data_IF_845105533342
#
_entry.id   IF_845105533342
#
_cell.length_a   1.000
_cell.length_b   1.000
_cell.length_c   1.000
_cell.angle_alpha   90.00
_cell.angle_beta   90.00
_cell.angle_gamma   90.00
#
_symmetry.space_group_name_H-M   'P 1'
#
loop_
_entity.id
_entity.type
_entity.pdbx_description
1 polymer ?
#
# COMPACT_ATOMS: atom_id res chain seq x y z
N UNK A 1 -15.14 -55.29 -9.75
CA UNK A 1 -14.74 -54.42 -8.63
C UNK A 1 -14.97 -52.99 -9.47
N UNK A 2 -15.54 -51.98 -9.47
CA UNK A 2 -15.84 -51.12 -10.25
C UNK A 2 -16.83 -50.08 -9.81
N UNK A 3 -17.44 -50.26 -8.21
CA UNK A 3 -18.37 -49.31 -8.05
C UNK A 3 -17.97 -48.31 -6.78
N UNK A 4 -16.94 -48.97 -5.74
CA UNK A 4 -16.42 -48.15 -4.53
C UNK A 4 -15.63 -47.40 -4.99
N UNK A 5 -14.87 -47.25 -5.92
CA UNK A 5 -13.81 -46.52 -6.28
C UNK A 5 -14.21 -45.31 -6.59
N UNK A 6 -15.61 -45.39 -7.78
CA UNK A 6 -16.03 -44.09 -8.18
C UNK A 6 -17.23 -43.46 -7.10
N UNK A 7 -17.66 -44.01 -6.53
CA UNK A 7 -18.56 -43.71 -4.91
C UNK A 7 -17.80 -43.00 -3.89
N UNK A 8 -15.99 -43.10 -3.78
CA UNK A 8 -14.97 -42.48 -2.54
C UNK A 8 -14.47 -41.16 -4.06
N UNK A 9 -14.46 -40.98 -5.09
CA UNK A 9 -14.71 -40.02 -5.68
C UNK A 9 -14.93 -38.67 -4.95
N UNK A 10 -16.90 -38.93 -6.03
CA UNK A 10 -17.82 -38.37 -5.76
C UNK A 10 -17.85 -37.84 -4.58
N UNK A 11 -17.41 -37.98 -3.57
CA UNK A 11 -17.74 -37.77 -2.05
C UNK A 11 -16.85 -36.62 -1.73
N UNK A 12 -15.29 -37.17 -2.47
CA UNK A 12 -14.44 -35.89 -1.97
C UNK A 12 -14.48 -35.08 -3.08
N UNK A 13 -14.79 -34.81 -4.24
CA UNK A 13 -15.67 -33.74 -4.48
C UNK A 13 -16.39 -33.09 -4.39
N UNK A 14 -17.64 -33.71 -3.11
CA UNK A 14 -18.81 -32.73 -2.88
C UNK A 14 -18.55 -32.47 -1.76
N UNK A 15 -17.30 -32.95 -1.22
CA UNK A 15 -16.80 -32.25 0.45
C UNK A 15 -15.90 -31.44 -0.19
N UNK A 16 -15.29 -30.99 -0.74
CA UNK A 16 -14.53 -30.03 -1.38
C UNK A 16 -15.54 -28.26 -2.25
N UNK A 17 -16.37 -29.04 -2.52
CA UNK A 17 -17.35 -28.30 -3.33
C UNK A 17 -17.72 -27.36 -2.06
N UNK A 18 -18.72 -28.22 -1.30
CA UNK A 18 -19.21 -27.78 0.36
C UNK A 18 -18.26 -27.03 1.03
N UNK A 19 -17.03 -27.38 1.30
CA UNK A 19 -16.31 -26.14 2.18
C UNK A 19 -15.60 -25.01 0.97
N UNK A 20 -15.86 -24.70 0.36
CA UNK A 20 -15.96 -23.99 -1.09
C UNK A 20 -17.03 -23.01 -0.59
N UNK A 21 -17.89 -23.34 -1.25
CA UNK A 21 -19.48 -22.66 -0.93
C UNK A 21 -19.32 -22.23 0.74
N UNK A 22 -18.92 -22.68 1.46
CA UNK A 22 -19.15 -22.11 3.07
C UNK A 22 -18.12 -20.82 2.98
N UNK A 23 -16.78 -21.19 2.67
CA UNK A 23 -15.80 -20.08 2.64
C UNK A 23 -15.88 -18.91 2.04
N UNK A 24 -16.84 -19.02 0.60
CA UNK A 24 -17.90 -18.16 0.03
C UNK A 24 -18.48 -17.30 0.81
N UNK A 25 -19.84 -18.09 1.25
CA UNK A 25 -20.76 -17.53 2.31
C UNK A 25 -19.90 -16.78 3.51
N UNK A 26 -19.02 -16.94 4.28
CA UNK A 26 -18.71 -16.44 5.30
C UNK A 26 -17.78 -15.02 4.94
N UNK A 27 -17.49 -15.45 3.85
CA UNK A 27 -16.57 -13.93 2.91
C UNK A 27 -17.82 -13.31 2.34
N UNK A 28 -18.89 -13.12 1.95
CA UNK A 28 -19.81 -12.26 1.74
C UNK A 28 -20.74 -12.25 2.75
N UNK A 29 -20.70 -12.78 4.03
CA UNK A 29 -21.36 -11.80 5.35
C UNK A 29 -20.41 -11.06 5.29
N UNK A 30 -18.90 -11.07 5.95
CA UNK A 30 -17.96 -9.92 5.55
C UNK A 30 -17.78 -8.77 5.33
N UNK A 31 -18.45 -8.98 3.73
CA UNK A 31 -18.53 -8.02 2.82
C UNK A 31 -19.90 -7.78 2.35
N UNK A 32 -20.57 -6.53 3.55
CA UNK A 32 -21.78 -6.76 3.10
C UNK A 32 -22.47 -6.36 1.82
N UNK A 33 -23.75 -6.44 1.43
CA UNK A 33 -24.72 -6.05 0.57
C UNK A 33 -23.92 -4.79 -0.12
N UNK A 34 -23.51 -4.51 -1.52
CA UNK A 34 -23.41 -3.37 -2.09
C UNK A 34 -24.98 -2.32 -2.29
N UNK A 35 -24.65 -1.31 -1.46
CA UNK A 35 -25.70 -0.41 -1.42
C UNK A 35 -26.22 -0.25 -2.49
N UNK A 36 -27.83 -0.07 -2.92
CA UNK A 36 -29.04 -0.09 -4.10
C UNK A 36 -28.66 1.29 -4.26
N UNK A 37 -28.25 1.67 -5.69
CA UNK A 37 -28.06 3.08 -6.04
C UNK A 37 -29.25 3.97 -6.00
N UNK A 38 -29.82 5.17 -5.24
CA UNK A 38 -31.42 5.88 -5.74
C UNK A 38 -31.23 6.33 -6.71
N UNK A 39 -32.12 6.56 -8.04
CA UNK A 39 -31.81 7.53 -8.94
C UNK A 39 -32.33 8.55 -8.65
N UNK A 40 -31.77 9.76 -8.83
CA UNK A 40 -31.92 11.26 -8.28
C UNK A 40 -32.82 11.78 -9.40
N UNK A 41 -33.71 12.75 -9.15
CA UNK A 41 -34.40 13.10 -10.43
C UNK A 41 -34.09 14.52 -9.77
N UNK A 42 -33.71 15.45 -11.44
CA UNK A 42 -33.01 16.71 -11.49
C UNK A 42 -33.68 17.65 -10.91
N UNK A 43 -32.65 19.18 -11.17
CA UNK A 43 -33.18 20.01 -10.59
C UNK A 43 -33.37 21.10 -9.53
N UNK A 44 -32.35 22.03 -9.24
CA UNK A 44 -32.50 23.00 -9.15
C UNK A 44 -31.19 24.05 -8.39
N UNK A 45 -30.77 25.09 -8.46
CA UNK A 45 -29.47 25.42 -7.72
C UNK A 45 -29.22 26.26 -6.66
N UNK A 46 -28.34 25.94 -5.52
CA UNK A 46 -28.26 26.48 -4.09
C UNK A 46 -27.34 26.58 -3.71
N UNK A 47 -26.07 27.93 -3.85
CA UNK A 47 -24.97 28.51 -3.62
C UNK A 47 -25.32 28.15 -1.76
N UNK A 48 -24.25 27.25 -1.96
CA UNK A 48 -23.23 26.49 -0.17
C UNK A 48 -21.55 27.26 -0.74
N UNK A 49 -21.45 27.97 0.12
CA UNK A 49 -19.76 27.55 -0.11
C UNK A 49 -19.02 26.47 0.82
N UNK A 50 -18.66 25.77 0.35
CA UNK A 50 -17.88 24.30 0.59
C UNK A 50 -15.97 24.65 0.60
N UNK A 51 -15.44 23.64 1.40
CA UNK A 51 -13.66 23.80 1.84
C UNK A 51 -13.47 23.57 0.81
N UNK A 52 -12.34 24.67 0.59
CA UNK A 52 -11.14 23.51 -0.97
C UNK A 52 -10.73 22.79 -0.30
N UNK A 53 -11.11 21.44 -0.61
CA UNK A 53 -10.86 20.37 -0.62
C UNK A 53 -9.68 20.36 -1.92
N UNK A 54 -8.75 20.02 -2.35
CA UNK A 54 -7.76 19.99 -3.89
C UNK A 54 -7.70 19.02 -4.00
N UNK A 55 -8.99 18.79 -5.43
CA UNK A 55 -9.63 17.72 -6.04
C UNK A 55 -8.11 17.67 -6.70
N UNK A 56 -7.11 16.96 -6.51
CA UNK A 56 -5.88 16.62 -7.28
C UNK A 56 -6.52 15.05 -7.80
N UNK A 57 -6.95 15.03 -9.04
CA UNK A 57 -7.49 13.75 -9.91
C UNK A 57 -6.11 12.41 -9.29
N UNK A 58 -7.09 11.41 -9.40
CA UNK A 58 -5.88 10.49 -8.77
C UNK A 58 -4.92 9.90 -9.97
N UNK A 59 -3.17 9.99 -9.39
CA UNK A 59 -2.52 9.90 -10.48
C UNK A 59 -2.10 8.23 -9.92
N UNK A 60 -2.07 7.67 -11.47
CA UNK A 60 -1.63 6.71 -11.99
C UNK A 60 -0.32 6.38 -11.93
N UNK A 61 0.47 5.45 -10.96
CA UNK A 61 1.71 5.67 -11.06
C UNK A 61 2.14 4.05 -12.02
N UNK A 62 2.86 4.02 -13.00
CA UNK A 62 3.42 2.60 -14.24
C UNK A 62 4.64 2.47 -13.51
N UNK A 63 5.54 0.93 -13.62
CA UNK A 63 6.17 0.35 -13.19
C UNK A 63 7.44 1.24 -14.09
N UNK A 64 8.54 2.34 -14.14
CA UNK A 64 9.21 2.35 -14.47
C UNK A 64 10.26 2.10 -13.02
N UNK A 65 11.93 2.34 -13.56
CA UNK A 65 12.56 2.16 -12.51
C UNK A 65 12.61 3.72 -12.08
N UNK A 66 12.44 3.97 -10.70
CA UNK A 66 12.34 5.45 -10.39
C UNK A 66 13.46 6.06 -10.10
N UNK A 67 13.71 7.22 -11.13
CA UNK A 67 14.81 8.07 -10.78
C UNK A 67 15.02 8.50 -9.10
N UNK A 68 15.82 8.02 -8.56
CA UNK A 68 15.99 8.16 -7.30
C UNK A 68 15.41 8.94 -6.56
N UNK A 69 14.30 8.82 -5.09
CA UNK A 69 13.82 9.99 -4.46
C UNK A 69 14.12 11.12 -4.42
N UNK A 70 13.26 12.49 -4.59
CA UNK A 70 13.48 13.32 -4.59
C UNK A 70 14.44 14.51 -3.36
N UNK A 71 15.16 15.41 -3.64
CA UNK A 71 15.66 16.32 -3.57
C UNK A 71 15.26 17.81 -3.06
N UNK A 72 14.09 17.51 -2.26
CA UNK A 72 12.99 18.30 -1.54
C UNK A 72 12.99 18.26 -0.17
N UNK A 73 12.41 19.76 0.67
CA UNK A 73 12.39 20.35 1.52
C UNK A 73 10.88 20.28 2.37
N UNK A 74 10.34 19.73 1.07
CA UNK A 74 8.69 19.25 1.35
C UNK A 74 8.30 17.77 1.63
N UNK A 75 7.92 17.59 3.13
CA UNK A 75 7.83 16.11 3.60
C UNK A 75 6.51 15.50 3.33
N UNK A 76 5.72 16.41 2.08
CA UNK A 76 4.45 15.71 1.31
C UNK A 76 4.73 15.25 0.01
N UNK A 77 5.64 15.89 -0.89
CA UNK A 77 6.10 15.44 -1.80
C UNK A 77 7.08 14.11 -1.84
N UNK A 78 8.15 14.46 -0.64
CA UNK A 78 9.39 13.27 -0.43
C UNK A 78 8.00 11.97 0.19
N UNK A 79 7.59 12.27 0.89
CA UNK A 79 6.26 11.13 1.44
C UNK A 79 5.81 10.07 0.31
N UNK A 80 5.15 10.66 -0.76
CA UNK A 80 4.87 10.43 -2.15
C UNK A 80 5.18 9.69 -2.51
N UNK A 81 6.41 10.01 -2.68
CA UNK A 81 7.66 9.44 -3.46
C UNK A 81 8.26 8.42 -3.00
N UNK A 82 8.30 8.25 -1.59
CA UNK A 82 8.56 6.93 -1.50
C UNK A 82 7.52 5.98 -0.97
N UNK A 83 5.98 6.27 -1.17
CA UNK A 83 5.56 5.57 -1.70
C UNK A 83 4.66 4.86 -3.02
N UNK A 84 5.25 5.75 -3.95
CA UNK A 84 5.23 5.24 -5.66
C UNK A 84 6.14 3.97 -5.22
N UNK A 85 7.91 4.23 -4.98
CA UNK A 85 8.93 3.90 -4.64
C UNK A 85 8.74 2.15 -4.82
N UNK A 86 7.77 2.33 -3.28
CA UNK A 86 7.53 1.21 -2.67
C UNK A 86 6.56 0.19 -3.33
N UNK A 87 4.91 1.33 -3.70
CA UNK A 87 4.39 0.35 -3.66
C UNK A 87 4.40 -0.22 -5.36
N UNK A 88 5.23 0.58 -6.34
CA UNK A 88 5.12 0.01 -8.12
C UNK A 88 6.05 -1.06 -8.24
N UNK A 89 6.25 -1.89 -8.89
CA UNK A 89 7.61 -3.03 -9.01
C UNK A 89 7.12 -3.68 -10.31
N UNK A 90 7.77 -4.44 -10.57
CA UNK A 90 7.72 -5.57 -11.60
C UNK A 90 8.54 -6.62 -11.11
N UNK A 91 7.96 -7.86 -11.11
CA UNK A 91 8.76 -9.05 -10.64
C UNK A 91 9.67 -9.54 -11.82
N UNK A 92 9.47 -8.99 -13.13
CA UNK A 92 10.29 -9.49 -14.18
C UNK A 92 11.41 -8.22 -14.44
N UNK A 93 11.31 -7.13 -14.00
CA UNK A 93 12.42 -6.04 -14.00
C UNK A 93 13.14 -5.95 -13.11
N UNK A 94 12.74 -6.87 -12.22
CA UNK A 94 13.80 -6.29 -10.49
C UNK A 94 13.91 -7.94 -10.20
N UNK A 95 15.48 -8.09 -9.98
CA UNK A 95 15.84 -9.33 -9.33
C UNK A 95 15.42 -10.02 -8.02
N UNK A 96 14.36 -8.75 -7.41
CA UNK A 96 13.28 -9.36 -6.11
C UNK A 96 12.89 -8.19 -5.19
N UNK A 97 12.86 -8.33 -3.87
CA UNK A 97 12.46 -7.21 -3.01
C UNK A 97 13.33 -6.89 -2.51
N UNK A 98 14.36 -7.49 -2.13
CA UNK A 98 15.41 -6.40 -1.63
C UNK A 98 16.16 -5.60 -2.08
N UNK A 99 16.41 -5.83 -3.66
CA UNK A 99 17.02 -5.01 -4.54
C UNK A 99 15.76 -4.03 -5.10
N UNK A 100 14.83 -4.09 -5.00
CA UNK A 100 13.65 -3.14 -4.96
C UNK A 100 13.48 -1.98 -4.11
N UNK A 101 13.80 -2.29 -3.06
CA UNK A 101 13.83 -1.21 -2.07
C UNK A 101 15.20 -0.63 -2.00
N UNK A 102 16.31 -1.24 -2.23
CA UNK A 102 17.44 -0.82 -2.36
C UNK A 102 18.02 0.76 -2.10
N UNK A 103 17.27 1.87 -3.44
CA UNK A 103 17.03 2.91 -3.60
C UNK A 103 16.32 3.69 -2.45
N UNK A 104 15.38 3.15 -2.01
CA UNK A 104 14.61 3.88 -0.59
C UNK A 104 15.44 3.80 0.67
N UNK A 105 16.15 2.51 0.53
CA UNK A 105 17.00 2.09 2.02
C UNK A 105 18.24 3.28 2.00
N UNK A 106 19.01 3.20 0.73
CA UNK A 106 19.60 4.14 0.62
C UNK A 106 20.18 5.94 0.55
N UNK A 107 18.33 6.35 1.16
CA UNK A 107 18.14 7.65 0.93
C UNK A 107 17.80 8.03 2.79
N UNK A 108 17.72 6.99 3.72
CA UNK A 108 17.26 6.83 4.98
C UNK A 108 18.38 7.87 5.21
N UNK A 109 18.04 8.49 6.93
CA UNK A 109 18.47 9.45 7.62
C UNK A 109 20.56 9.09 7.87
N UNK A 110 20.74 10.32 7.10
CA UNK A 110 22.60 10.58 7.22
C UNK A 110 23.02 10.37 7.85
N UNK A 111 22.54 9.79 9.12
CA UNK A 111 23.44 9.53 10.63
C UNK A 111 22.60 8.30 11.06
N UNK A 112 22.18 7.29 10.53
CA UNK A 112 21.63 6.09 10.27
C UNK A 112 21.41 5.52 11.39
N UNK A 113 20.62 5.81 12.22
CA UNK A 113 20.60 5.47 13.78
C UNK A 113 18.84 5.24 13.01
N UNK A 114 18.45 5.54 12.67
CA UNK A 114 16.87 4.89 11.92
C UNK A 114 16.77 3.66 10.84
N UNK A 115 18.06 3.99 10.33
CA UNK A 115 18.15 2.80 9.29
C UNK A 115 18.29 1.45 9.59
N UNK A 116 18.43 0.95 10.98
CA UNK A 116 18.24 -0.53 11.09
C UNK A 116 16.65 -1.28 11.41
N UNK A 117 15.99 -0.02 11.70
CA UNK A 117 14.45 -0.20 11.97
C UNK A 117 13.81 0.23 10.82
N UNK A 118 14.18 1.22 10.09
CA UNK A 118 13.39 1.40 8.59
C UNK A 118 13.82 -0.30 7.64
N UNK A 119 15.35 -0.69 7.85
CA UNK A 119 15.51 -2.12 7.01
C UNK A 119 14.57 -2.88 7.62
N UNK A 120 13.57 -3.19 8.62
CA UNK A 120 12.68 -3.60 9.17
C UNK A 120 11.63 -3.96 8.54
N UNK A 121 11.10 -2.49 8.53
CA UNK A 121 9.72 -1.88 7.95
C UNK A 121 9.58 -2.26 6.59
N UNK A 122 10.40 -1.78 6.02
CA UNK A 122 10.91 -2.20 4.31
C UNK A 122 10.37 -3.44 4.39
N UNK A 123 11.34 -4.49 4.73
CA UNK A 123 10.71 -5.94 4.75
C UNK A 123 9.31 -6.08 4.91
N UNK A 124 8.51 -5.19 5.51
CA UNK A 124 7.21 -5.69 5.52
C UNK A 124 5.98 -5.32 4.34
N UNK A 125 6.54 -4.30 3.42
CA UNK A 125 6.09 -3.83 2.38
C UNK A 125 6.24 -4.52 1.33
N UNK A 126 6.91 -5.43 1.50
CA UNK A 126 6.91 -6.55 -0.37
C UNK A 126 6.94 -7.77 -0.07
N UNK A 127 6.61 -8.55 -1.08
CA UNK A 127 6.06 -9.85 -0.89
C UNK A 127 7.33 -10.51 -0.28
N UNK A 128 6.87 -11.77 0.42
CA UNK A 128 8.48 -12.41 0.66
C UNK A 128 9.30 -12.93 -0.71
N UNK A 129 10.48 -12.96 -0.53
CA UNK A 129 11.15 -13.64 -1.37
C UNK A 129 10.25 -14.84 -2.20
N UNK A 130 9.87 -16.00 -1.61
CA UNK A 130 9.72 -17.00 -2.01
C UNK A 130 8.26 -17.02 -2.89
N UNK A 131 7.07 -16.05 -2.02
CA UNK A 131 6.24 -15.36 -2.85
C UNK A 131 6.60 -14.80 -4.34
N UNK A 132 7.44 -13.97 -3.85
CA UNK A 132 8.04 -13.06 -5.34
C UNK A 132 8.39 -13.81 -6.26
N UNK A 133 8.61 -15.42 -6.44
CA UNK A 133 9.84 -16.15 -7.12
C UNK A 133 8.28 -16.72 -7.79
N UNK A 134 6.88 -17.02 -7.09
CA UNK A 134 5.99 -17.45 -7.54
C UNK A 134 5.32 -16.37 -8.50
N UNK A 135 4.72 -14.94 -7.56
CA UNK A 135 4.51 -13.84 -8.55
C UNK A 135 5.46 -13.41 -9.97
N UNK A 136 6.65 -13.59 -10.45
CA UNK A 136 7.18 -13.78 -11.12
C UNK A 136 6.68 -14.77 -11.82
N UNK A 137 7.00 -15.68 -12.18
CA UNK A 137 6.11 -17.19 -12.66
C UNK A 137 4.85 -16.61 -13.40
N UNK A 138 3.89 -15.70 -12.48
CA UNK A 138 2.95 -14.95 -12.90
C UNK A 138 2.68 -13.53 -13.61
N UNK A 139 4.02 -13.21 -14.16
CA UNK A 139 4.29 -12.66 -14.73
C UNK A 139 3.63 -10.79 -14.18
N UNK A 140 4.22 -10.82 -12.84
CA UNK A 140 2.86 -10.13 -12.11
C UNK A 140 3.78 -8.56 -11.89
N UNK A 141 2.87 -7.93 -12.08
CA UNK A 141 3.39 -5.91 -12.01
C UNK A 141 2.40 -5.73 -10.87
N UNK A 142 3.11 -5.14 -10.10
CA UNK A 142 2.48 -4.26 -9.54
C UNK A 142 2.20 -2.44 -9.48
N UNK A 143 1.58 -1.63 -9.62
CA UNK A 143 0.93 -0.43 -9.73
C UNK A 143 0.90 0.13 -8.77
N UNK A 144 0.16 1.58 -8.41
CA UNK A 144 -0.48 2.41 -7.53
C UNK A 144 -1.04 3.65 -7.94
N UNK A 145 -2.33 3.96 -7.22
CA UNK A 145 -2.68 4.78 -7.30
C UNK A 145 -2.88 5.36 -5.96
N UNK A 146 -1.98 6.35 -5.50
CA UNK A 146 -2.44 7.33 -4.53
C UNK A 146 -4.11 8.52 -4.97
N UNK A 147 -4.19 8.69 -3.64
CA UNK A 147 -5.43 8.87 -3.15
C UNK A 147 -5.42 10.16 -2.04
N UNK A 148 -5.03 10.05 -1.31
CA UNK A 148 -4.26 11.14 -0.29
C UNK A 148 -2.76 11.00 0.28
N UNK A 149 -2.79 12.24 0.76
CA UNK A 149 -1.02 12.33 1.29
C UNK A 149 -1.34 13.45 2.11
N UNK A 150 -0.87 13.19 3.40
CA UNK A 150 -1.68 14.63 4.29
C UNK A 150 -0.57 14.34 5.67
N UNK A 151 -0.29 15.07 6.77
CA UNK A 151 -0.09 14.62 8.01
C UNK A 151 -1.46 14.99 8.47
N UNK A 152 -1.39 13.54 9.15
CA UNK A 152 -2.39 13.43 10.38
C UNK A 152 -2.32 14.37 11.18
N UNK A 153 -4.11 14.95 11.53
CA UNK A 153 -4.30 16.07 13.10
C UNK A 153 -3.89 16.01 14.05
N UNK A 154 -3.46 14.47 14.63
CA UNK A 154 -2.86 14.19 15.64
C UNK A 154 -1.63 14.24 15.42
N UNK A 155 -0.69 14.39 15.17
CA UNK A 155 0.76 14.47 15.02
C UNK A 155 1.30 15.59 15.77
N UNK A 156 0.37 16.58 15.86
CA UNK A 156 1.36 17.50 16.70
C UNK A 156 1.24 17.61 18.33
N UNK A 157 -0.15 16.84 18.44
CA UNK A 157 -0.34 16.30 20.29
C UNK A 157 0.44 14.93 20.24
N UNK A 158 0.74 13.95 19.10
CA UNK A 158 2.01 13.00 19.21
C UNK A 158 2.82 13.08 19.42
N UNK A 159 3.40 14.38 18.86
CA UNK A 159 4.76 14.86 18.73
C UNK A 159 5.38 15.76 19.85
N UNK A 160 4.56 16.30 21.12
CA UNK A 160 5.18 16.48 21.83
C UNK A 160 4.56 16.13 23.81
N UNK A 161 4.17 14.63 22.89
CA UNK A 161 3.71 13.72 24.14
C UNK A 161 4.84 13.24 24.74
N UNK A 162 4.72 13.09 25.86
CA UNK A 162 6.20 12.30 26.46
C UNK A 162 6.32 10.67 26.03
N UNK A 163 4.74 10.28 25.81
CA UNK A 163 5.12 8.81 24.77
C UNK A 163 5.90 8.86 23.52
N UNK A 164 6.36 9.96 23.24
CA UNK A 164 7.19 10.09 21.73
C UNK A 164 8.76 9.78 21.97
N UNK A 165 9.25 10.24 23.44
CA UNK A 165 10.61 10.33 23.61
C UNK A 165 10.71 11.84 23.02
N UNK A 166 12.00 11.83 22.51
CA UNK A 166 12.48 12.35 22.08
C UNK A 166 12.86 12.87 20.64
N UNK A 167 11.63 13.08 19.63
CA UNK A 167 11.65 12.86 18.80
C UNK A 167 12.64 14.20 18.05
N UNK A 168 13.86 14.20 16.76
CA UNK A 168 14.10 15.06 16.25
C UNK A 168 13.28 15.97 15.81
N UNK A 169 13.75 17.59 15.64
CA UNK A 169 13.31 18.39 15.52
C UNK A 169 12.90 18.69 13.59
N UNK A 170 11.88 18.70 13.24
CA UNK A 170 11.59 18.57 11.67
C UNK A 170 11.36 17.28 11.14
N UNK A 171 11.15 16.39 12.41
CA UNK A 171 10.44 14.84 12.23
C UNK A 171 9.01 15.15 11.90
N UNK A 172 8.40 14.82 10.63
CA UNK A 172 6.76 15.21 10.56
C UNK A 172 6.48 13.25 10.17
N UNK A 173 5.41 13.09 10.68
CA UNK A 173 4.03 12.00 10.33
C UNK A 173 3.66 12.40 8.95
N UNK A 174 3.28 11.45 7.74
CA UNK A 174 2.68 11.77 6.75
C UNK A 174 2.04 10.12 6.55
N UNK A 175 0.76 10.76 6.38
CA UNK A 175 -0.55 8.89 6.22
C UNK A 175 -0.55 9.24 4.95
N UNK A 176 -0.32 8.38 3.67
CA UNK A 176 -0.68 8.08 2.59
C UNK A 176 -2.11 7.03 2.65
N UNK A 177 -2.88 7.40 1.19
CA UNK A 177 -3.61 6.18 1.71
C UNK A 177 -3.60 5.89 0.16
N UNK A 178 -3.71 4.93 -0.59
CA UNK A 178 -3.62 4.50 -1.87
C UNK A 178 -4.94 3.14 -1.88
N UNK A 179 -4.52 2.61 -3.41
CA UNK A 179 -4.96 1.52 -4.21
C UNK A 179 -3.98 0.45 -4.79
N UNK A 180 -3.32 -0.53 -4.51
CA UNK A 180 -2.61 -1.31 -5.17
C UNK A 180 -3.02 -1.88 -6.44
N UNK A 181 -3.05 -1.43 -7.67
CA UNK A 181 -3.32 -2.61 -8.93
C UNK A 181 -2.10 -3.74 -8.66
N UNK A 182 -2.60 -4.99 -8.59
CA UNK A 182 -1.58 -5.95 -9.26
C UNK A 182 -2.37 -6.98 -10.44
N UNK A 183 -1.48 -7.06 -11.66
CA UNK A 183 -1.79 -7.52 -12.42
C UNK A 183 -0.95 -8.76 -13.24
N UNK A 184 -1.18 -9.90 -13.59
CA UNK A 184 -0.55 -10.52 -13.69
C UNK A 184 -1.31 -11.56 -14.88
N UNK A 185 -1.01 -13.08 -15.23
CA UNK A 185 -1.50 -14.33 -15.94
C UNK A 185 -1.41 -15.07 -14.93
N UNK A 186 -3.08 -16.05 -15.29
CA UNK A 186 -3.53 -17.42 -14.54
C UNK A 186 -4.10 -18.42 -15.56
N UNK A 187 -3.56 -19.16 -15.31
CA UNK A 187 -3.62 -20.31 -16.47
C UNK A 187 -4.41 -19.54 -17.79
N UNK A 188 -2.86 -18.92 -18.42
CA UNK A 188 -2.95 -18.32 -20.02
C UNK A 188 -3.88 -17.30 -20.27
N UNK A 189 -4.44 -16.46 -18.81
CA UNK A 189 -5.74 -15.47 -18.69
C UNK A 189 -5.15 -14.56 -18.04
N UNK A 190 -5.31 -13.13 -18.45
CA UNK A 190 -5.31 -11.73 -17.83
C UNK A 190 -5.99 -12.00 -16.35
N UNK A 191 -5.18 -11.60 -14.79
CA UNK A 191 -5.99 -11.36 -14.06
C UNK A 191 -5.60 -10.24 -13.36
N UNK A 192 -6.52 -9.70 -12.51
CA UNK A 192 -6.32 -8.47 -11.83
C UNK A 192 -6.29 -8.33 -10.27
N UNK A 193 -5.63 -7.99 -9.51
CA UNK A 193 -6.90 -7.10 -8.06
C UNK A 193 -6.11 -6.07 -7.53
N UNK A 194 -6.93 -5.49 -6.83
CA UNK A 194 -6.98 -4.39 -5.93
C UNK A 194 -7.27 -4.40 -4.63
N UNK A 195 -6.13 -3.89 -4.19
CA UNK A 195 -6.05 -3.99 -2.58
C UNK A 195 -5.79 -2.35 -2.29
N UNK A 196 -6.78 -1.44 -0.82
CA UNK A 196 -7.16 -0.62 -0.45
C UNK A 196 -5.19 -1.01 0.49
N UNK A 197 -4.86 0.56 0.79
CA UNK A 197 -3.42 0.25 1.78
C UNK A 197 -3.97 2.05 1.84
N UNK A 198 -3.35 1.83 3.60
CA UNK A 198 -3.37 3.06 4.17
C UNK A 198 -1.94 2.96 5.36
N UNK A 199 -1.15 3.58 5.01
CA UNK A 199 0.26 3.44 6.44
C UNK A 199 1.11 4.79 6.64
N UNK A 200 1.67 5.54 7.37
CA UNK A 200 2.42 6.27 7.67
C UNK A 200 3.87 6.27 7.48
N UNK A 201 4.46 7.36 6.86
CA UNK A 201 5.94 7.54 6.71
C UNK A 201 5.78 8.41 7.44
N UNK A 202 7.18 8.15 7.85
CA UNK A 202 7.73 9.32 9.14
C UNK A 202 8.93 9.43 8.59
N UNK A 203 9.29 11.15 8.32
CA UNK A 203 9.89 11.72 7.63
C UNK A 203 10.96 12.74 8.35
N UNK A 204 12.42 12.80 8.25
CA UNK A 204 12.88 14.35 8.75
C UNK A 204 13.51 15.43 7.49
N UNK A 205 13.09 16.17 7.61
CA UNK A 205 13.22 17.48 6.73
C UNK A 205 14.43 18.77 7.36
N UNK A 206 14.65 19.84 6.85
CA UNK A 206 14.81 20.76 7.76
C UNK A 206 14.10 21.26 8.72
N UNK A 207 14.98 21.73 10.38
CA UNK A 207 16.08 21.61 10.29
C UNK A 207 16.92 20.49 10.58
N UNK A 208 16.31 19.00 10.80
CA UNK A 208 17.26 17.85 10.99
C UNK A 208 18.86 17.61 9.93
N UNK A 209 17.68 18.04 8.95
CA UNK A 209 19.17 17.31 7.88
C UNK A 209 18.82 19.05 6.49
N UNK A 210 19.84 18.73 5.48
CA UNK A 210 19.67 19.64 4.45
C UNK A 210 17.81 19.85 3.65
N UNK A 211 17.37 18.18 3.97
CA UNK A 211 16.50 17.69 3.05
C UNK A 211 15.84 16.73 3.29
N UNK A 212 14.80 16.51 3.03
CA UNK A 212 13.82 15.38 3.39
C UNK A 212 14.84 14.23 3.70
N UNK A 213 14.67 13.12 4.63
CA UNK A 213 15.52 11.55 4.48
C UNK A 213 14.41 11.16 5.28
N UNK A 214 14.18 9.57 4.96
CA UNK A 214 13.03 8.54 5.21
C UNK A 214 13.52 8.09 6.41
N UNK A 215 12.69 8.22 8.08
CA UNK A 215 13.19 7.68 9.34
C UNK A 215 12.86 6.51 9.35
N UNK A 216 11.47 6.51 9.05
CA UNK A 216 11.13 4.49 9.55
C UNK A 216 9.29 4.59 8.84
N UNK A 217 8.74 3.41 8.89
CA UNK A 217 7.47 3.38 8.00
C UNK A 217 6.29 2.92 9.19
N UNK A 218 5.52 3.20 9.46
CA UNK A 218 4.44 2.73 10.18
C UNK A 218 3.84 0.73 9.61
N UNK A 219 2.97 -0.14 10.01
CA UNK A 219 2.50 -0.88 9.26
C UNK A 219 1.85 -0.70 8.32
N UNK A 220 1.57 -1.31 7.40
CA UNK A 220 0.59 -1.55 6.18
C UNK A 220 -0.86 -1.34 6.89
N UNK A 221 -1.61 -0.49 6.33
CA UNK A 221 -3.31 -0.62 7.05
C UNK A 221 -2.82 -0.57 8.60
N UNK A 222 -2.24 0.00 9.18
CA UNK A 222 -1.82 0.92 10.78
C UNK A 222 -1.44 2.09 10.79
N UNK A 223 -1.76 2.98 10.33
CA UNK A 223 -1.31 4.33 10.01
C UNK A 223 -1.21 5.06 11.27
N UNK A 224 -1.05 5.99 12.04
CA UNK A 224 -0.90 6.73 13.16
C UNK A 224 -2.71 7.18 12.57
N UNK A 225 -3.27 7.86 13.93
CA UNK A 225 -4.53 7.81 14.15
C UNK A 225 -4.76 9.42 13.65
#
# INVERSE_FOLDING_TARGET
MSSSRRLLVTITVGIGLAVLLVAVGIYGLLTGPPPDTPQAPADEPGTAAEPEQTDRAPVVVSPRPSPGLPRTTDPLTYARAVAEALLTWDTMAVAGPAEHVRPVLADADPDRVETPGLAGDLARYLPQPDVWQQLRHHHTTQTATIHAVYIPDSWDSIATSESAGHLRDGTVAVTIEATRHRTGIWLDQPASADHPVTFTVFVACPPAFDRCHLLRLSQLDNPLP
#
